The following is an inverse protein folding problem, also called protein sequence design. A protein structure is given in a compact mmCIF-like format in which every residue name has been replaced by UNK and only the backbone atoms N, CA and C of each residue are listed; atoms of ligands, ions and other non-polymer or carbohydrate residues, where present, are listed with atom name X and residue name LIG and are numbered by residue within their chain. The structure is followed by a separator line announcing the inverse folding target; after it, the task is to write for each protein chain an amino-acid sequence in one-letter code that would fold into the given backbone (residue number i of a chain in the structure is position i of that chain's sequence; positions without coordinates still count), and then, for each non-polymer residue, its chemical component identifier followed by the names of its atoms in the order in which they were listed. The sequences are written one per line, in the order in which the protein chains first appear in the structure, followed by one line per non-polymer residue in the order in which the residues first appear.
data_IF_299557018336
#
_entry.id   IF_299557018336
#
_cell.length_a   1.000
_cell.length_b   1.000
_cell.length_c   1.000
_cell.angle_alpha   90.00
_cell.angle_beta   90.00
_cell.angle_gamma   90.00
#
_symmetry.space_group_name_H-M   'P 1'
#
loop_
_entity.id
_entity.type
_entity.pdbx_description
1 polymer ?
#
# COMPACT_ATOMS: atom_id res chain seq x y z
N UNK A 1 11.92 -18.13 28.11
CA UNK A 1 12.60 -18.29 27.55
C UNK A 1 13.12 -17.81 26.60
N UNK A 2 14.03 -16.45 26.18
CA UNK A 2 13.97 -15.79 25.19
C UNK A 2 15.04 -16.66 23.93
N UNK A 3 14.55 -17.26 23.27
CA UNK A 3 15.39 -17.85 22.22
C UNK A 3 16.02 -16.99 21.62
N UNK A 4 17.48 -17.30 21.79
CA UNK A 4 18.43 -16.07 21.05
C UNK A 4 18.74 -16.74 19.99
N UNK A 5 18.43 -16.72 18.84
CA UNK A 5 18.47 -17.10 17.61
C UNK A 5 19.82 -16.98 17.32
N UNK A 6 20.59 -18.15 16.61
CA UNK A 6 22.18 -17.98 16.09
C UNK A 6 22.29 -16.88 15.60
N UNK A 7 23.81 -16.48 15.43
CA UNK A 7 24.02 -15.11 14.36
C UNK A 7 23.51 -15.73 12.92
N UNK A 8 23.56 -16.88 12.88
CA UNK A 8 23.75 -17.95 10.94
C UNK A 8 22.04 -17.22 10.94
N UNK A 9 21.32 -17.60 11.43
CA UNK A 9 19.73 -18.13 11.37
C UNK A 9 18.88 -16.49 11.47
N UNK A 10 19.86 -15.53 12.04
CA UNK A 10 19.86 -13.93 11.78
C UNK A 10 20.01 -13.28 10.37
N UNK A 11 21.26 -13.97 9.79
CA UNK A 11 22.00 -13.65 8.41
C UNK A 11 20.99 -14.20 7.65
N UNK A 12 20.63 -14.99 7.65
CA UNK A 12 19.46 -15.47 6.89
C UNK A 12 18.19 -15.11 6.55
N UNK A 13 17.91 -14.59 7.86
CA UNK A 13 16.78 -13.93 8.11
C UNK A 13 16.91 -12.50 7.48
N UNK A 14 17.56 -12.10 7.50
CA UNK A 14 18.27 -10.46 6.94
C UNK A 14 18.27 -10.59 5.35
N UNK A 15 19.01 -11.82 4.91
CA UNK A 15 19.33 -12.13 2.86
C UNK A 15 17.80 -12.81 2.58
N UNK A 16 17.04 -13.25 3.24
CA UNK A 16 15.47 -13.66 3.08
C UNK A 16 14.71 -12.01 2.94
N UNK A 17 14.60 -10.64 3.91
CA UNK A 17 14.61 -9.87 3.22
C UNK A 17 15.24 -8.97 1.86
N UNK A 18 16.34 -9.04 2.13
CA UNK A 18 17.24 -8.21 1.26
C UNK A 18 16.67 -8.04 -0.09
N UNK A 19 16.22 -9.78 -0.59
CA UNK A 19 15.80 -10.49 -1.71
C UNK A 19 14.24 -9.81 -2.34
N UNK A 20 13.15 -9.05 -0.81
CA UNK A 20 12.50 -7.86 -1.29
C UNK A 20 12.52 -6.76 -1.71
N UNK A 21 12.10 -6.11 -3.35
CA UNK A 21 12.32 -4.99 -3.45
C UNK A 21 11.34 -3.84 -2.64
N UNK A 22 12.62 -3.79 -1.37
CA UNK A 22 11.88 -2.41 -0.77
C UNK A 22 12.09 -1.24 -1.43
N UNK A 23 11.54 0.20 -1.07
CA UNK A 23 11.17 1.48 -2.33
C UNK A 23 12.44 2.27 -1.50
N UNK A 24 13.32 1.78 -0.31
CA UNK A 24 14.49 2.71 0.27
C UNK A 24 15.67 2.10 0.07
N UNK A 25 16.91 2.08 0.32
CA UNK A 25 18.07 1.88 0.81
C UNK A 25 18.51 1.19 1.95
N UNK A 26 18.32 -0.24 1.97
CA UNK A 26 18.72 -0.37 3.46
C UNK A 26 19.91 -0.67 4.48
N UNK A 27 19.81 0.35 5.15
CA UNK A 27 21.15 0.61 6.02
C UNK A 27 21.08 -0.14 7.29
N UNK A 28 20.29 -0.10 7.69
CA UNK A 28 20.41 -0.98 9.54
C UNK A 28 18.81 -1.27 10.02
N UNK A 29 18.68 -2.50 9.40
CA UNK A 29 17.22 -3.37 9.76
C UNK A 29 16.25 -3.01 11.24
N UNK A 30 17.18 -2.69 12.33
CA UNK A 30 16.82 -3.03 14.12
C UNK A 30 16.05 -1.83 13.81
N UNK A 31 17.00 -0.22 12.67
CA UNK A 31 16.03 0.80 13.06
C UNK A 31 14.98 1.32 11.60
N UNK A 32 15.41 0.46 10.69
CA UNK A 32 13.99 0.81 9.80
C UNK A 32 13.09 0.11 10.00
N UNK A 33 12.77 -1.08 10.87
CA UNK A 33 11.43 -1.71 11.39
C UNK A 33 10.99 -0.82 12.34
N UNK A 34 12.51 -0.07 13.43
CA UNK A 34 11.54 0.62 14.37
C UNK A 34 10.86 1.92 14.21
N UNK A 35 11.20 2.51 12.64
CA UNK A 35 10.73 3.85 12.47
C UNK A 35 8.59 3.79 11.98
N UNK A 36 8.66 2.89 11.94
CA UNK A 36 6.92 3.21 11.79
C UNK A 36 5.97 1.91 11.76
N UNK A 37 6.35 0.75 11.68
CA UNK A 37 5.96 -0.53 11.12
C UNK A 37 6.03 -0.20 9.07
N UNK A 38 6.14 0.91 8.22
CA UNK A 38 6.21 0.71 7.30
C UNK A 38 7.18 -0.12 6.52
N UNK A 39 8.11 -0.09 6.83
CA UNK A 39 9.08 -1.61 6.27
C UNK A 39 8.15 -3.11 6.46
N UNK A 40 7.91 -3.50 7.81
CA UNK A 40 7.06 -4.63 8.06
C UNK A 40 6.02 -4.68 7.14
N UNK A 41 5.15 -3.08 6.60
CA UNK A 41 4.14 -3.26 6.13
C UNK A 41 4.54 -3.03 4.64
N UNK A 42 5.80 -2.89 4.13
CA UNK A 42 6.08 -3.19 3.11
C UNK A 42 6.70 -4.68 2.64
N UNK A 43 7.25 -4.82 3.40
CA UNK A 43 7.18 -6.60 3.39
C UNK A 43 6.30 -7.26 3.28
N UNK A 44 5.20 -7.13 4.17
CA UNK A 44 3.53 -7.71 3.39
C UNK A 44 3.41 -7.52 2.64
N UNK A 45 3.13 -6.45 2.29
CA UNK A 45 2.48 -5.73 1.04
C UNK A 45 3.08 -6.20 -0.24
N UNK A 46 4.43 -6.63 -0.52
CA UNK A 46 5.41 -7.24 -1.60
C UNK A 46 4.40 -8.87 -0.93
N UNK A 47 4.00 -9.67 -0.67
CA UNK A 47 3.79 -10.76 -0.70
C UNK A 47 1.98 -11.02 -0.66
N UNK A 48 1.39 -9.74 -0.06
CA UNK A 48 -0.39 -9.58 -0.15
C UNK A 48 -0.61 -8.06 -0.02
N UNK A 49 -0.31 -7.39 -1.43
CA UNK A 49 -0.32 -6.19 -2.04
C UNK A 49 -1.93 -5.54 -1.52
N UNK A 50 -3.18 -6.44 -0.82
CA UNK A 50 -4.24 -6.53 -1.02
C UNK A 50 -4.43 -6.07 0.54
N UNK A 51 -3.75 -6.45 1.20
CA UNK A 51 -3.92 -6.52 2.65
C UNK A 51 -3.39 -5.36 3.12
N UNK A 52 -2.28 -4.86 2.97
CA UNK A 52 -1.54 -3.71 3.55
C UNK A 52 -1.75 -2.47 2.13
N UNK A 53 -2.38 -1.20 3.08
CA UNK A 53 -2.51 0.03 2.55
C UNK A 53 -1.67 0.98 3.45
N UNK A 54 -0.43 1.69 2.38
CA UNK A 54 0.27 2.11 3.01
C UNK A 54 0.11 3.37 3.16
N UNK A 55 -0.88 4.02 2.57
CA UNK A 55 -1.53 5.65 3.44
C UNK A 55 -1.63 5.36 4.35
N UNK A 56 -2.14 4.92 5.41
CA UNK A 56 -2.28 4.49 7.01
C UNK A 56 -1.49 4.57 7.63
N UNK A 57 -0.11 4.65 7.48
CA UNK A 57 0.85 4.18 7.85
C UNK A 57 1.94 5.98 8.14
N UNK A 58 1.58 6.80 8.49
CA UNK A 58 2.46 7.90 8.92
C UNK A 58 3.87 8.14 9.06
N UNK A 59 5.14 8.17 8.14
CA UNK A 59 6.43 7.97 8.56
C UNK A 59 6.30 9.08 9.65
N UNK A 60 6.94 8.65 11.02
CA UNK A 60 6.90 9.44 12.02
C UNK A 60 8.35 9.25 12.89
N UNK A 61 9.02 10.41 13.64
CA UNK A 61 10.08 10.14 14.34
C UNK A 61 9.75 10.05 15.84
N UNK A 62 8.16 10.21 16.21
CA UNK A 62 7.82 10.06 17.85
C UNK A 62 7.15 8.56 18.20
N UNK A 63 8.52 7.96 18.99
CA UNK A 63 8.18 6.78 19.60
C UNK A 63 6.10 6.30 19.79
N UNK A 64 5.73 7.38 20.16
CA UNK A 64 3.76 7.10 20.37
C UNK A 64 3.58 6.94 19.17
N UNK A 65 3.61 7.74 18.03
CA UNK A 65 3.53 7.54 16.80
C UNK A 65 3.73 6.46 15.77
N UNK A 66 5.18 5.99 16.12
CA UNK A 66 5.74 4.61 15.91
C UNK A 66 4.97 3.66 16.18
N UNK A 67 4.56 3.92 17.59
CA UNK A 67 3.59 2.81 18.36
C UNK A 67 1.90 2.25 18.04
N UNK A 68 1.60 3.06 17.40
CA UNK A 68 0.34 3.53 17.24
C UNK A 68 0.01 2.99 15.63
N UNK A 69 1.33 3.58 14.51
CA UNK A 69 0.93 2.19 13.38
C UNK A 69 1.17 1.32 13.63
N UNK A 70 2.49 0.69 14.52
CA UNK A 70 2.61 -1.11 14.85
C UNK A 70 1.01 -1.52 15.21
N UNK A 71 0.40 -0.78 16.15
CA UNK A 71 -0.91 -1.26 16.44
C UNK A 71 -1.44 -1.43 15.11
N UNK A 72 -2.06 -0.57 14.06
CA UNK A 72 -2.49 -0.11 12.78
C UNK A 72 -2.46 -1.30 12.09
N UNK A 73 -1.39 -1.86 12.13
CA UNK A 73 -0.22 -3.19 11.41
C UNK A 73 -1.02 -4.20 11.60
N UNK A 74 -0.74 -4.53 13.46
CA UNK A 74 -1.23 -5.73 14.32
C UNK A 74 -2.98 -5.80 14.21
N UNK A 75 -3.26 -4.79 14.06
CA UNK A 75 -4.96 -4.98 13.63
C UNK A 75 -5.27 -5.19 12.45
N UNK A 76 -5.01 -4.34 11.54
CA UNK A 76 -5.40 -4.29 10.30
C UNK A 76 -4.77 -5.81 9.29
N UNK A 77 -3.41 -5.57 9.62
CA UNK A 77 -2.79 -7.07 8.51
C UNK A 77 -2.08 -8.33 9.14
N UNK A 78 -1.83 -8.52 10.64
CA UNK A 78 -1.20 -9.17 11.43
C UNK A 78 -2.65 -10.30 11.95
N UNK A 79 -3.52 -9.12 12.02
CA UNK A 79 -5.07 -10.55 12.35
C UNK A 79 -5.55 -11.05 10.83
N UNK A 80 -4.96 -10.90 10.12
CA UNK A 80 -5.63 -11.42 8.69
C UNK A 80 -4.36 -12.25 8.46
N UNK A 81 -3.26 -12.07 9.09
CA UNK A 81 -2.32 -13.50 9.21
C UNK A 81 -2.59 -14.43 10.10
N UNK A 82 -3.38 -14.55 11.35
CA UNK A 82 -3.53 -14.82 12.40
C UNK A 82 -2.22 -14.90 13.31
N UNK A 83 -1.71 -13.91 13.30
CA UNK A 83 -0.25 -13.32 14.38
C UNK A 83 -0.69 -12.06 14.74
N UNK A 84 -0.07 -12.36 15.89
CA UNK A 84 -0.37 -11.13 16.95
C UNK A 84 0.76 -11.07 17.81
N UNK A 85 1.11 -9.65 17.70
CA UNK A 85 2.85 -9.25 18.54
C UNK A 85 2.50 -8.46 19.74
N UNK A 86 2.79 -8.90 20.63
CA UNK A 86 2.49 -8.14 22.36
C UNK A 86 3.00 -6.73 22.05
N UNK A 87 2.24 -5.98 22.96
CA UNK A 87 2.60 -4.48 22.70
C UNK A 87 4.18 -4.77 23.54
N UNK A 88 4.18 -5.55 24.62
CA UNK A 88 5.57 -5.75 25.40
C UNK A 88 6.58 -5.60 24.09
N UNK A 89 6.93 -6.32 23.09
CA UNK A 89 7.50 -6.89 21.80
C UNK A 89 7.78 -5.83 21.36
N UNK A 90 6.50 -5.14 20.93
CA UNK A 90 6.38 -3.71 20.15
C UNK A 90 7.20 -2.60 20.76
N UNK A 91 7.26 -2.33 21.62
CA UNK A 91 7.92 -1.27 22.42
C UNK A 91 9.33 -1.72 22.61
N UNK A 92 9.61 -3.04 22.63
CA UNK A 92 11.12 -2.96 22.39
C UNK A 92 11.79 -2.71 20.92
N UNK A 93 10.59 -3.49 20.28
CA UNK A 93 10.93 -2.71 18.45
C UNK A 93 11.22 -1.32 18.33
N UNK A 94 9.68 -0.74 18.60
CA UNK A 94 10.16 0.60 18.50
C UNK A 94 11.02 1.42 19.20
N UNK A 95 11.37 1.01 20.19
CA UNK A 95 13.09 1.56 20.98
C UNK A 95 14.02 1.01 19.97
N UNK A 96 13.96 0.42 19.12
CA UNK A 96 15.76 -0.41 18.15
C UNK A 96 15.83 -0.85 19.06
N UNK A 97 15.42 -1.99 20.04
CA UNK A 97 16.78 -2.89 21.07
C UNK A 97 16.88 -3.52 20.01
N UNK A 98 18.27 -3.87 19.81
CA UNK A 98 19.10 -4.82 19.19
C UNK A 98 18.46 -6.20 19.62
N UNK A 99 18.25 -7.14 18.47
CA UNK A 99 17.68 -8.70 18.76
C UNK A 99 16.09 -9.00 19.17
N UNK A 100 15.55 -7.43 19.24
CA UNK A 100 13.95 -7.92 20.23
C UNK A 100 13.26 -7.69 18.57
N UNK A 101 13.52 -7.27 16.91
CA UNK A 101 13.19 -7.09 15.89
C UNK A 101 12.90 -8.93 15.62
N UNK A 102 13.95 -9.98 16.18
CA UNK A 102 14.12 -11.01 15.02
C UNK A 102 13.40 -12.29 15.22
N UNK A 103 12.90 -12.27 16.60
CA UNK A 103 11.77 -13.29 16.74
C UNK A 103 10.28 -12.77 16.29
N UNK A 104 10.32 -11.39 16.12
CA UNK A 104 8.83 -10.78 15.29
C UNK A 104 8.75 -11.23 13.68
N UNK A 105 10.23 -11.07 13.66
CA UNK A 105 10.29 -10.63 12.19
C UNK A 105 10.22 -13.11 11.58
N UNK A 106 10.99 -13.49 12.50
CA UNK A 106 10.98 -15.08 12.22
C UNK A 106 9.65 -15.56 12.27
N UNK A 107 9.05 -14.97 12.88
CA UNK A 107 7.15 -15.17 13.56
C UNK A 107 6.82 -15.12 11.75
N UNK A 108 6.65 -13.76 11.34
CA UNK A 108 6.12 -13.43 10.29
C UNK A 108 6.34 -14.16 9.21
N UNK A 109 7.75 -14.36 8.89
CA UNK A 109 8.08 -15.48 7.64
C UNK A 109 7.80 -16.83 7.84
N UNK A 110 7.28 -17.33 8.69
CA UNK A 110 6.70 -18.62 9.43
C UNK A 110 5.03 -18.63 8.72
N UNK A 111 4.42 -17.34 9.34
CA UNK A 111 3.19 -16.66 9.03
C UNK A 111 2.63 -16.51 7.43
N UNK A 112 3.68 -16.23 6.47
CA UNK A 112 3.64 -15.64 5.40
C UNK A 112 4.10 -17.09 4.54
N UNK A 113 4.82 -17.73 5.13
CA UNK A 113 5.10 -19.07 4.10
C UNK A 113 3.51 -19.50 4.35
N UNK A 114 3.13 -20.10 5.54
CA UNK A 114 2.02 -20.91 5.75
C UNK A 114 0.80 -20.45 4.94
N UNK A 115 0.13 -19.27 4.88
CA UNK A 115 -0.33 -18.84 3.92
C UNK A 115 0.04 -18.28 2.31
N UNK A 116 0.83 -18.84 2.25
CA UNK A 116 1.60 -18.97 0.94
C UNK A 116 1.39 -20.39 0.09
N UNK A 117 1.43 -21.19 1.08
CA UNK A 117 1.20 -22.48 1.03
C UNK A 117 0.13 -23.24 0.91
N UNK A 118 -1.35 -22.69 1.44
CA UNK A 118 -2.20 -22.41 1.62
C UNK A 118 -3.45 -21.70 0.90
N UNK A 119 -3.37 -21.31 -0.46
CA UNK A 119 -3.99 -20.47 -1.60
C UNK A 119 -5.76 -20.99 -1.21
N UNK A 120 -6.01 -22.13 -0.82
CA UNK A 120 -7.18 -22.48 -1.29
C UNK A 120 -8.21 -22.11 0.06
N UNK A 121 -7.93 -21.28 1.05
CA UNK A 121 -9.04 -20.79 1.67
C UNK A 121 -9.01 -19.72 2.07
N UNK A 122 -8.88 -19.07 1.00
CA UNK A 122 -8.96 -17.57 0.93
C UNK A 122 -10.00 -16.82 -0.23
N UNK A 123 -11.00 -17.74 -1.01
CA UNK A 123 -12.08 -16.74 -1.39
C UNK A 123 -12.82 -16.92 -0.64
N UNK A 124 -12.99 -15.75 -0.17
CA UNK A 124 -13.97 -14.75 0.65
C UNK A 124 -14.24 -13.41 0.11
N UNK A 125 -14.51 -13.97 -0.82
CA UNK A 125 -15.42 -12.70 -1.74
C UNK A 125 -14.72 -11.57 -1.98
N UNK A 126 -14.43 -11.11 -3.89
CA UNK A 126 -13.76 -9.64 -4.16
C UNK A 126 -15.75 -9.24 -4.33
N UNK A 127 -15.43 -8.48 -3.35
CA UNK A 127 -16.70 -7.65 -3.21
C UNK A 127 -16.08 -6.42 -4.19
N UNK A 128 -16.45 -6.35 -5.35
CA UNK A 128 -16.82 -5.49 -6.80
C UNK A 128 -17.63 -4.31 -5.89
N UNK A 129 -17.27 -3.16 -6.01
CA UNK A 129 -17.79 -2.04 -5.34
C UNK A 129 -18.30 -1.87 -6.78
N UNK A 130 -19.88 -2.40 -6.61
CA UNK A 130 -20.63 -1.88 -8.76
C UNK A 130 -21.44 -0.89 -7.84
N UNK A 131 -20.62 0.24 -8.24
CA UNK A 131 -21.26 1.66 -8.61
C UNK A 131 -22.57 1.96 -8.92
N UNK A 132 -23.28 0.94 -9.08
CA UNK A 132 -24.99 1.35 -9.69
C UNK A 132 -25.78 0.56 -8.75
N UNK A 133 -26.19 1.52 -7.66
CA UNK A 133 -27.12 1.56 -7.60
C UNK A 133 -27.69 3.21 -6.05
N UNK A 134 -27.98 4.14 -7.08
CA UNK A 134 -28.68 5.17 -6.58
C UNK A 134 -29.77 5.13 -7.42
N UNK A 135 -30.30 4.19 -5.96
CA UNK A 135 -32.44 4.78 -5.82
C UNK A 135 -32.93 4.62 -5.09
N UNK A 136 -32.86 5.22 -3.82
CA UNK A 136 -34.23 5.35 -2.68
C UNK A 136 -34.32 4.58 -1.58
N UNK A 137 -35.38 4.95 -0.57
CA UNK A 137 -34.94 5.88 0.17
C UNK A 137 -34.70 6.11 1.23
N UNK A 138 -34.39 7.03 2.15
CA UNK A 138 -33.82 7.07 3.73
C UNK A 138 -35.18 6.43 4.40
N UNK A 139 -35.03 5.58 5.27
CA UNK A 139 -36.17 5.70 6.18
C UNK A 139 -35.69 4.65 7.77
N UNK A 140 -35.04 4.68 7.60
CA UNK A 140 -34.40 3.83 9.06
C UNK A 140 -32.74 4.41 9.93
N UNK A 141 -32.78 5.81 9.98
CA UNK A 141 -32.24 6.48 10.70
C UNK A 141 -32.57 7.02 11.84
N UNK A 142 -34.00 6.85 12.27
CA UNK A 142 -34.60 7.02 12.96
C UNK A 142 -35.02 6.21 14.41
N UNK A 143 -34.00 5.44 14.95
CA UNK A 143 -34.09 4.23 16.04
C UNK A 143 -32.88 4.81 17.08
N UNK A 144 -31.81 5.54 16.65
CA UNK A 144 -30.64 5.44 17.47
C UNK A 144 -30.37 6.62 18.17
N UNK A 145 -31.34 7.70 17.39
CA UNK A 145 -31.43 8.83 18.32
C UNK A 145 -32.29 9.12 19.68
N UNK A 146 -32.85 8.48 19.99
CA UNK A 146 -33.84 8.25 20.67
C UNK A 146 -33.97 7.82 22.07
N UNK A 147 -32.69 6.96 22.34
CA UNK A 147 -32.66 7.25 24.13
C UNK A 147 -31.59 7.54 24.77
N UNK A 148 -30.83 8.68 23.77
CA UNK A 148 -29.88 9.74 24.55
C UNK A 148 -30.50 10.94 25.20
N UNK A 149 -31.89 11.17 25.08
CA UNK A 149 -32.57 12.10 25.39
C UNK A 149 -33.53 12.27 26.42
N UNK A 150 -33.96 11.41 27.20
CA UNK A 150 -34.50 11.54 28.51
C UNK A 150 -33.73 10.94 29.54
N UNK A 151 -32.88 11.76 30.31
CA UNK A 151 -32.93 11.70 31.67
C UNK A 151 -31.80 12.89 31.84
N UNK A 152 -32.61 13.16 32.84
CA UNK A 152 -31.77 14.58 34.10
C UNK A 152 -31.36 15.95 33.83
N UNK A 153 -32.04 16.81 33.90
CA UNK A 153 -32.39 17.91 34.82
C UNK A 153 -31.39 17.65 36.04
N UNK A 154 -30.33 18.20 36.30
CA UNK A 154 -30.07 19.26 37.52
C UNK A 154 -28.29 19.83 37.35
N UNK A 155 -28.11 20.83 37.72
CA UNK A 155 -27.07 21.49 38.52
C UNK A 155 -25.87 21.10 37.85
N UNK A 156 -25.16 22.53 37.37
CA UNK A 156 -23.94 22.99 38.15
C UNK A 156 -22.48 22.96 37.02
N UNK A 157 -22.37 24.38 36.06
CA UNK A 157 -21.48 25.02 36.13
C UNK A 157 -20.00 24.42 36.30
N UNK A 158 -19.03 24.90 34.52
CA UNK A 158 -17.95 25.23 34.58
C UNK A 158 -16.78 23.91 33.93
N UNK A 159 -15.94 23.91 33.17
CA UNK A 159 -15.41 23.28 32.19
C UNK A 159 -15.46 22.30 31.07
N UNK A 160 -16.49 22.71 29.97
CA UNK A 160 -16.02 21.91 28.86
C UNK A 160 -15.46 22.78 27.20
N UNK A 161 -15.36 23.72 27.60
CA UNK A 161 -14.90 25.04 26.30
C UNK A 161 -13.83 24.29 25.67
N UNK A 162 -12.81 23.55 26.22
CA UNK A 162 -11.41 23.49 25.09
C UNK A 162 -11.58 22.33 24.59
N UNK A 163 -12.79 21.19 24.60
CA UNK A 163 -12.70 19.68 23.76
C UNK A 163 -13.61 20.19 22.60
N UNK A 164 -14.57 20.38 22.31
CA UNK A 164 -15.26 21.12 21.41
C UNK A 164 -14.34 21.77 20.35
N UNK A 165 -13.89 22.87 20.72
CA UNK A 165 -13.00 23.38 19.46
C UNK A 165 -11.98 22.63 18.64
N UNK A 166 -11.29 22.05 19.79
CA UNK A 166 -10.38 20.87 19.11
C UNK A 166 -10.77 19.51 18.56
N UNK A 167 -11.75 19.30 18.58
CA UNK A 167 -12.63 18.47 17.77
C UNK A 167 -13.01 19.12 16.80
N UNK A 168 -13.81 20.15 16.66
CA UNK A 168 -14.33 21.05 15.11
C UNK A 168 -12.80 21.51 14.55
N UNK A 169 -12.05 21.39 15.13
CA UNK A 169 -10.70 22.34 14.43
C UNK A 169 -10.11 20.71 13.39
N UNK A 170 -9.90 19.41 14.46
CA UNK A 170 -9.06 18.59 13.90
C UNK A 170 -9.82 17.70 12.83
N UNK A 171 -11.42 17.99 12.49
CA UNK A 171 -12.28 17.58 11.91
C UNK A 171 -12.46 18.41 10.90
N UNK A 172 -11.94 19.57 10.86
CA UNK A 172 -11.99 20.58 9.46
C UNK A 172 -10.17 20.27 9.13
N UNK A 173 -9.56 20.25 9.53
CA UNK A 173 -8.13 20.62 9.21
C UNK A 173 -8.02 18.76 8.61
N UNK A 174 -8.34 17.52 9.11
CA UNK A 174 -8.41 16.35 8.62
C UNK A 174 -9.70 16.72 6.80
N UNK A 175 -10.28 17.58 7.01
CA UNK A 175 -11.00 17.82 5.87
C UNK A 175 -10.39 18.84 4.29
N UNK A 176 -9.12 19.57 5.34
CA UNK A 176 -8.33 20.17 4.70
C UNK A 176 -7.49 19.63 3.89
N UNK A 177 -6.75 18.36 4.80
CA UNK A 177 -6.25 17.20 4.16
C UNK A 177 -6.07 16.77 3.14
N UNK A 178 -7.55 15.92 3.18
CA UNK A 178 -8.20 15.54 2.36
C UNK A 178 -8.58 15.78 0.78
N UNK A 179 -8.94 17.22 0.97
CA UNK A 179 -8.96 18.29 -0.14
C UNK A 179 -7.54 18.35 -0.53
N UNK A 180 -6.41 18.47 0.14
CA UNK A 180 -5.07 18.54 -0.38
C UNK A 180 -4.34 17.48 -1.42
N UNK A 181 -4.92 16.27 -0.45
CA UNK A 181 -4.31 15.18 -1.32
C UNK A 181 -5.02 14.73 -2.65
N UNK A 182 -6.70 14.77 -2.39
CA UNK A 182 -7.46 14.98 -3.62
C UNK A 182 -6.89 15.86 -4.92
N UNK A 183 -6.73 17.10 -4.35
CA UNK A 183 -5.99 18.18 -5.36
C UNK A 183 -4.78 17.55 -5.93
N UNK A 184 -3.73 17.14 -5.24
CA UNK A 184 -2.81 16.86 -5.90
C UNK A 184 -2.78 15.47 -6.68
N UNK A 185 -3.78 14.30 -6.36
CA UNK A 185 -4.20 13.24 -6.93
C UNK A 185 -4.66 13.61 -8.74
N UNK A 186 -5.36 14.90 -8.50
CA UNK A 186 -5.98 15.45 -9.87
C UNK A 186 -5.09 15.77 -10.42
N UNK A 187 -4.07 16.93 -10.14
CA UNK A 187 -2.78 16.78 -11.10
C UNK A 187 -2.07 15.84 -11.24
N UNK A 188 -1.67 14.86 -10.70
CA UNK A 188 -1.54 14.16 -10.96
C UNK A 188 -2.17 13.24 -12.03
N UNK A 189 -3.36 13.47 -12.34
CA UNK A 189 -3.79 12.57 -13.40
C UNK A 189 -3.85 12.71 -14.62
N UNK A 190 -3.78 14.35 -14.31
CA UNK A 190 -3.59 15.59 -15.76
C UNK A 190 -2.13 14.98 -16.01
N UNK A 191 -1.15 14.83 -15.47
CA UNK A 191 0.32 15.20 -15.93
C UNK A 191 0.33 13.84 -16.88
N UNK A 192 -0.65 12.74 -16.07
CA UNK A 192 -0.13 11.24 -16.79
C UNK A 192 -1.05 11.10 -18.22
N UNK A 193 -2.24 11.66 -18.20
CA UNK A 193 -2.97 12.31 -19.62
C UNK A 193 -1.99 12.82 -20.45
N UNK A 194 -1.59 13.83 -19.93
CA UNK A 194 -0.27 14.55 -21.16
C UNK A 194 0.68 13.37 -21.90
N UNK A 195 1.34 12.78 -20.54
CA UNK A 195 2.34 11.89 -21.12
C UNK A 195 1.77 10.68 -21.82
N UNK A 196 0.58 10.26 -21.58
CA UNK A 196 -0.36 9.74 -22.67
C UNK A 196 -0.57 10.10 -23.71
N UNK A 197 -0.64 11.27 -24.14
CA UNK A 197 -1.05 11.82 -25.05
C UNK A 197 0.30 12.08 -25.96
N UNK A 198 1.30 12.35 -25.30
CA UNK A 198 2.57 12.25 -26.13
C UNK A 198 3.09 10.77 -26.69
N UNK A 199 2.91 10.30 -25.57
CA UNK A 199 3.24 8.51 -26.00
C UNK A 199 2.35 8.20 -27.34
N UNK A 200 0.97 8.53 -27.70
CA UNK A 200 0.36 8.31 -28.31
C UNK A 200 0.31 8.56 -29.64
N UNK A 201 1.03 9.99 -29.52
CA UNK A 201 1.78 10.77 -30.71
C UNK A 201 2.72 10.12 -31.56
N UNK A 202 4.00 9.74 -30.38
CA UNK A 202 5.05 9.62 -30.78
C UNK A 202 4.90 7.63 -31.40
N UNK A 203 3.73 7.01 -30.56
CA UNK A 203 3.25 5.62 -31.34
C UNK A 203 3.20 5.69 -32.81
N UNK A 204 2.06 6.52 -32.30
CA UNK A 204 1.66 6.77 -34.08
C UNK A 204 2.73 7.39 -35.18
N UNK A 205 3.34 7.88 -34.14
CA UNK A 205 4.71 8.63 -35.58
C UNK A 205 5.44 7.28 -36.50
N UNK A 206 6.53 6.51 -35.17
CA UNK A 206 6.66 5.33 -35.82
C UNK A 206 6.11 4.79 -36.38
N UNK A 207 4.57 3.96 -35.64
CA UNK A 207 4.05 3.52 -36.60
C UNK A 207 4.27 3.76 -38.70
N UNK A 208 3.82 5.40 -38.79
CA UNK A 208 3.83 5.59 -39.66
C UNK A 208 5.23 5.39 -40.41
N UNK A 209 6.37 5.13 -39.61
CA UNK A 209 7.81 5.48 -40.01
C UNK A 209 7.72 3.74 -40.21
N UNK A 210 7.44 2.91 -39.25
CA UNK A 210 7.41 1.67 -39.60
C UNK A 210 6.54 1.47 -41.45
N UNK A 211 6.08 1.37 -41.76
CA UNK A 211 5.11 1.76 -43.01
C UNK A 211 5.65 1.92 -44.40
N UNK A 212 6.39 2.89 -43.93
CA UNK A 212 7.16 3.66 -45.00
C UNK A 212 8.24 2.54 -45.13
N UNK A 213 9.14 2.11 -43.96
CA UNK A 213 10.01 1.40 -44.41
C UNK A 213 9.93 -0.05 -44.91
N UNK A 214 8.14 -0.48 -44.49
CA UNK A 214 8.05 -1.57 -45.01
C UNK A 214 7.88 -1.81 -46.60
N UNK A 215 7.19 -0.77 -47.01
CA UNK A 215 6.53 -0.07 -48.66
C UNK A 215 8.11 0.10 -49.47
N UNK A 216 9.29 0.46 -48.83
CA UNK A 216 10.23 0.46 -49.63
C UNK A 216 11.00 -0.82 -49.34
N UNK A 217 10.96 -1.57 -48.63
CA UNK A 217 11.59 -2.89 -48.81
C UNK A 217 11.05 -3.49 -49.39
N UNK A 218 9.82 -3.48 -49.77
CA UNK A 218 8.40 -4.13 -50.75
C UNK A 218 9.25 -4.02 -52.53
N UNK A 219 9.53 -2.83 -52.37
CA UNK A 219 10.12 -1.92 -53.43
C UNK A 219 11.02 -2.55 -54.06
N UNK A 220 12.20 -2.62 -52.66
CA UNK A 220 13.65 -3.05 -53.27
C UNK A 220 13.18 -5.04 -53.37
N UNK A 221 12.56 -5.38 -52.80
CA UNK A 221 12.54 -6.46 -52.91
C UNK A 221 11.65 -6.82 -54.53
N UNK A 222 10.48 -6.05 -54.90
CA UNK A 222 9.67 -6.21 -56.55
C UNK A 222 11.45 -6.40 -57.36
N UNK A 223 12.67 -5.46 -57.08
CA UNK A 223 13.20 -5.03 -58.08
C UNK A 223 14.03 -6.34 -58.25
N UNK A 224 14.65 -6.47 -56.69
CA UNK A 224 16.09 -7.75 -56.42
C UNK A 224 14.94 -8.89 -57.57
N UNK A 225 13.58 -9.47 -57.04
CA UNK A 225 13.01 -10.42 -57.86
C UNK A 225 13.43 -10.22 -59.25
N UNK A 226 13.15 -9.17 -60.28
CA UNK A 226 12.98 -8.69 -61.01
C UNK A 226 14.55 -9.24 -61.80
N UNK A 227 15.80 -8.60 -61.21
CA UNK A 227 16.77 -8.59 -61.54
C UNK A 227 17.35 -10.04 -61.07
N UNK A 228 16.74 -10.94 -59.92
CA UNK A 228 17.20 -12.53 -60.55
C UNK A 228 16.07 -13.38 -61.65
N UNK A 229 15.18 -12.81 -61.91
CA UNK A 229 14.32 -13.73 -62.61
C UNK A 229 14.95 -13.13 -63.93
N UNK A 230 15.29 -11.69 -64.43
CA UNK A 230 16.50 -11.69 -65.70
C UNK A 230 17.47 -12.46 -65.82
N UNK A 231 18.63 -12.57 -64.67
CA UNK A 231 19.48 -13.67 -64.93
C UNK A 231 19.71 -14.75 -64.93
N UNK A 232 18.12 -15.48 -64.44
CA UNK A 232 17.84 -16.86 -65.16
C UNK A 232 17.08 -17.05 -66.38
N UNK A 233 16.90 -16.29 -66.94
CA UNK A 233 16.49 -16.05 -68.36
C UNK A 233 17.67 -16.34 -69.51
N UNK A 234 19.01 -15.96 -68.78
CA UNK A 234 19.90 -16.19 -69.79
C UNK A 234 21.03 -17.31 -68.89
#
# INVERSE_FOLDING_TARGET
MERELNDEEQQDLFAWIDKIPLSRPKRNISRDFSDGGMMAAEVVKHFFPKLVDLHNYIPANSTQQKLSNWNVLNRKVFSRLDFHVPEETLNKIVLSTSGAVVPALSALREKIDKKLENPKNNITNPVYYDTRDLKKPCAEIHQIHTQLTELRKDEKNMEKNMKVQHAVTFYSDMDQSLRLILQEKEQAVLSLQETVEILQIKVNKLEHLVHLKDMRIEDLTRHLEMYKAKERTH
#
